data_IF_417497004554
#
_entry.id   IF_417497004554
#
_cell.length_a   1.000
_cell.length_b   1.000
_cell.length_c   1.000
_cell.angle_alpha   90.00
_cell.angle_beta   90.00
_cell.angle_gamma   90.00
#
_symmetry.space_group_name_H-M   'P 1'
#
loop_
_entity.id
_entity.type
_entity.pdbx_description
1 polymer ?
#
# COMPACT_ATOMS: atom_id res chain seq x y z
N UNK A 1 51.85 -45.19 31.57
CA UNK A 1 50.50 -45.20 32.44
C UNK A 1 50.01 -43.52 32.01
N UNK A 2 49.32 -43.21 30.88
CA UNK A 2 48.27 -42.95 31.43
C UNK A 2 47.89 -41.64 31.36
N UNK A 3 46.64 -40.94 30.65
CA UNK A 3 46.35 -40.82 29.95
C UNK A 3 45.35 -39.68 29.38
N UNK A 4 45.27 -39.03 28.17
CA UNK A 4 44.49 -38.40 27.49
C UNK A 4 43.12 -37.73 28.37
N UNK A 5 43.09 -36.67 28.57
CA UNK A 5 41.69 -36.05 28.82
C UNK A 5 41.56 -34.58 27.47
N UNK A 6 40.58 -35.55 26.52
CA UNK A 6 40.43 -33.82 25.51
C UNK A 6 40.15 -32.99 26.10
N UNK A 7 40.38 -32.11 25.36
CA UNK A 7 39.68 -30.81 25.35
C UNK A 7 38.59 -30.75 24.55
N UNK A 8 37.41 -30.94 24.62
CA UNK A 8 35.77 -30.53 24.25
C UNK A 8 36.16 -29.59 24.19
N UNK A 9 36.15 -29.30 22.46
CA UNK A 9 35.56 -28.27 21.87
C UNK A 9 33.80 -28.28 21.40
N UNK A 10 33.67 -27.60 21.89
CA UNK A 10 31.98 -27.79 21.76
C UNK A 10 31.70 -26.92 20.12
N UNK A 11 32.10 -27.39 19.58
CA UNK A 11 31.88 -26.55 18.01
C UNK A 11 29.94 -26.78 17.94
N UNK A 12 29.55 -25.58 18.18
CA UNK A 12 28.01 -25.22 18.13
C UNK A 12 28.32 -25.00 16.87
N UNK A 13 27.64 -25.86 15.68
CA UNK A 13 27.34 -25.41 14.24
C UNK A 13 26.15 -24.66 14.52
N UNK A 14 26.15 -23.77 13.84
CA UNK A 14 24.91 -22.54 14.10
C UNK A 14 24.77 -23.16 12.67
N UNK A 15 23.38 -23.75 12.54
CA UNK A 15 22.49 -24.31 11.54
C UNK A 15 21.73 -22.68 11.10
N UNK A 16 22.16 -22.12 10.07
CA UNK A 16 21.44 -20.54 9.59
C UNK A 16 20.01 -21.57 8.83
N UNK A 17 19.22 -21.77 9.60
CA UNK A 17 18.11 -21.76 9.06
C UNK A 17 17.87 -20.99 7.80
N UNK A 18 17.74 -21.01 6.70
CA UNK A 18 17.49 -19.89 5.70
C UNK A 18 15.54 -20.26 5.75
N UNK A 19 15.44 -18.83 6.11
CA UNK A 19 14.10 -18.82 6.25
C UNK A 19 13.81 -17.55 4.55
N UNK A 20 13.18 -18.17 4.01
CA UNK A 20 12.83 -17.90 2.92
C UNK A 20 10.95 -17.38 2.94
N UNK A 21 11.07 -15.96 3.30
CA UNK A 21 9.88 -15.39 2.94
C UNK A 21 9.56 -15.22 1.81
N UNK A 22 8.19 -16.07 1.23
CA UNK A 22 7.79 -15.61 -0.20
C UNK A 22 6.54 -14.46 -0.05
N UNK A 23 5.98 -13.82 0.97
CA UNK A 23 4.79 -13.76 1.56
C UNK A 23 5.03 -12.24 1.45
N UNK A 24 4.41 -11.27 0.71
CA UNK A 24 4.52 -9.46 1.22
C UNK A 24 4.03 -8.77 0.69
N UNK A 25 3.71 -7.59 1.00
CA UNK A 25 2.58 -6.29 -0.12
C UNK A 25 4.20 -5.34 -0.48
N UNK A 26 4.22 -5.72 -1.41
CA UNK A 26 5.64 -4.70 -2.19
C UNK A 26 5.75 -3.75 -2.93
N UNK A 27 6.69 -2.74 -2.27
CA UNK A 27 6.60 -1.36 -3.08
C UNK A 27 6.83 -1.61 -4.47
N UNK A 28 6.21 -0.47 -5.36
CA UNK A 28 6.42 -0.74 -6.59
C UNK A 28 7.71 -0.10 -7.11
N UNK A 29 8.73 0.26 -6.06
CA UNK A 29 9.97 0.71 -6.51
C UNK A 29 11.16 -1.01 -6.22
N UNK A 30 10.22 -2.30 -5.43
CA UNK A 30 11.11 -3.12 -5.03
C UNK A 30 10.79 -4.13 -6.57
N UNK A 31 9.52 -4.10 -7.40
CA UNK A 31 9.61 -4.73 -8.72
C UNK A 31 10.37 -4.65 -9.49
N UNK A 32 11.87 -4.68 -9.18
CA UNK A 32 12.60 -4.72 -10.37
C UNK A 32 13.41 -5.96 -9.99
N UNK A 33 13.35 -6.49 -8.57
CA UNK A 33 14.22 -7.15 -7.71
C UNK A 33 13.10 -8.34 -7.92
N UNK A 34 11.64 -8.34 -7.88
CA UNK A 34 10.84 -9.45 -7.80
C UNK A 34 10.49 -10.26 -9.27
N UNK A 35 10.77 -8.93 -10.00
CA UNK A 35 10.06 -9.39 -11.64
C UNK A 35 10.86 -11.06 -12.28
N UNK A 36 12.15 -11.53 -11.99
CA UNK A 36 12.03 -12.67 -12.05
C UNK A 36 11.24 -14.00 -11.18
N UNK A 37 10.98 -13.69 -10.17
CA UNK A 37 9.76 -14.67 -9.67
C UNK A 37 8.22 -14.02 -10.19
N UNK A 38 7.98 -13.01 -10.44
CA UNK A 38 6.89 -12.45 -10.95
C UNK A 38 6.40 -13.38 -12.21
N UNK A 39 7.07 -13.34 -13.04
CA UNK A 39 7.54 -14.22 -14.47
C UNK A 39 7.59 -16.05 -13.97
N UNK A 40 7.77 -16.22 -13.10
CA UNK A 40 8.01 -17.94 -12.81
C UNK A 40 6.57 -18.00 -12.16
N UNK A 41 5.64 -17.36 -11.35
CA UNK A 41 4.77 -17.27 -11.24
C UNK A 41 3.22 -16.95 -11.84
N UNK A 42 4.09 -16.75 -13.39
CA UNK A 42 2.88 -16.48 -14.70
C UNK A 42 2.30 -15.31 -15.03
N UNK A 43 3.27 -13.84 -14.16
CA UNK A 43 3.26 -12.62 -14.67
C UNK A 43 3.19 -12.47 -16.19
N UNK A 44 2.78 -12.31 -17.20
CA UNK A 44 2.66 -12.09 -18.55
C UNK A 44 2.90 -10.76 -19.00
N UNK A 45 2.78 -9.76 -18.37
CA UNK A 45 3.20 -8.50 -18.12
C UNK A 45 4.88 -8.03 -17.82
N UNK A 46 5.14 -7.59 -18.72
CA UNK A 46 6.31 -7.11 -18.03
C UNK A 46 6.76 -6.30 -17.07
N UNK A 47 7.08 -7.02 -15.70
CA UNK A 47 7.13 -6.20 -14.23
C UNK A 47 7.76 -4.86 -13.94
N UNK A 48 8.71 -4.35 -15.12
CA UNK A 48 9.09 -2.94 -15.55
C UNK A 48 8.00 -2.20 -15.24
N UNK A 49 6.94 -2.61 -16.05
CA UNK A 49 5.74 -1.63 -15.60
C UNK A 49 5.14 -1.22 -14.96
N UNK A 50 5.04 -2.32 -13.56
CA UNK A 50 4.28 -2.22 -12.42
C UNK A 50 5.39 -1.38 -11.17
N UNK A 51 6.42 -0.75 -11.69
CA UNK A 51 7.36 0.45 -11.09
C UNK A 51 6.60 1.45 -11.53
N UNK A 52 6.01 1.38 -11.93
CA UNK A 52 5.31 3.21 -12.90
C UNK A 52 4.12 3.31 -12.55
N UNK A 53 3.91 4.10 -11.36
CA UNK A 53 2.54 4.27 -10.89
C UNK A 53 1.83 5.48 -12.19
N UNK A 54 2.62 6.66 -13.03
CA UNK A 54 1.64 6.95 -13.59
C UNK A 54 1.42 6.36 -15.25
N UNK A 55 1.88 5.38 -15.40
CA UNK A 55 1.23 4.79 -16.53
C UNK A 55 0.65 3.26 -16.01
N UNK A 56 -0.25 3.02 -17.33
CA UNK A 56 -1.09 1.58 -17.10
C UNK A 56 -0.30 0.50 -16.67
N UNK A 57 -0.88 -0.72 -15.99
CA UNK A 57 -2.14 -0.61 -15.20
C UNK A 57 -2.19 0.34 -14.15
N UNK A 58 -1.04 0.77 -13.73
CA UNK A 58 -1.52 1.38 -12.15
C UNK A 58 -1.34 2.47 -11.77
N UNK A 59 -1.67 3.18 -13.06
CA UNK A 59 -2.46 4.80 -12.89
C UNK A 59 -3.95 4.73 -12.34
N UNK A 60 -4.48 3.47 -13.04
CA UNK A 60 -5.63 3.50 -12.63
C UNK A 60 -5.74 2.74 -11.52
N UNK A 61 -5.34 3.00 -10.37
CA UNK A 61 -5.63 2.42 -8.89
C UNK A 61 -5.51 3.67 -8.13
N UNK A 62 -6.83 3.83 -7.43
CA UNK A 62 -6.66 4.92 -6.17
C UNK A 62 -7.32 4.86 -5.10
N UNK A 63 -6.80 5.36 -4.05
CA UNK A 63 -7.39 5.30 -2.62
C UNK A 63 -8.82 6.50 -2.29
N UNK A 64 -9.40 5.36 -1.57
CA UNK A 64 -10.87 6.31 -0.55
C UNK A 64 -10.79 6.75 -0.05
N UNK A 65 -9.62 6.61 0.82
CA UNK A 65 -9.58 7.39 2.27
C UNK A 65 -9.59 6.30 3.18
N UNK A 66 -9.78 4.56 2.52
CA UNK A 66 -9.74 3.38 3.59
C UNK A 66 -9.79 2.14 2.92
N UNK A 67 -10.18 2.54 2.17
CA UNK A 67 -10.24 1.56 0.60
C UNK A 67 -10.03 1.52 -0.29
N UNK A 68 -9.66 0.83 -1.52
CA UNK A 68 -9.06 1.06 -2.66
C UNK A 68 -10.13 1.03 -3.78
N UNK A 69 -9.96 1.50 -4.97
CA UNK A 69 -10.89 1.46 -5.87
C UNK A 69 -9.54 1.77 -7.00
N UNK A 70 -10.51 1.62 -8.58
CA UNK A 70 -10.09 2.03 -9.76
C UNK A 70 -10.75 2.32 -10.51
N UNK A 71 -10.29 3.13 -11.72
CA UNK A 71 -10.59 4.41 -12.87
C UNK A 71 -10.94 2.99 -13.25
N UNK A 72 -12.12 2.53 -14.13
CA UNK A 72 -12.53 1.70 -15.26
C UNK A 72 -13.16 1.82 -16.67
N UNK A 73 -13.09 3.32 -16.77
CA UNK A 73 -13.54 3.88 -18.04
C UNK A 73 -12.47 5.64 -18.01
N UNK A 74 -12.36 6.00 -19.01
CA UNK A 74 -11.68 7.04 -19.50
C UNK A 74 -12.28 8.65 -18.95
N UNK A 75 -14.13 8.63 -18.67
CA UNK A 75 -14.91 8.99 -18.55
C UNK A 75 -14.56 9.38 -16.70
N UNK A 76 -13.86 8.39 -16.12
CA UNK A 76 -13.84 8.54 -14.77
C UNK A 76 -14.75 7.76 -13.61
N UNK A 77 -15.18 6.44 -14.41
CA UNK A 77 -16.08 5.50 -14.25
C UNK A 77 -15.18 4.85 -12.71
N UNK A 78 -15.23 4.87 -11.54
CA UNK A 78 -14.52 3.94 -11.02
C UNK A 78 -15.16 2.18 -10.20
N UNK A 79 -14.52 1.99 -10.20
CA UNK A 79 -15.00 0.32 -9.35
C UNK A 79 -14.37 0.21 -8.10
N UNK A 80 -14.77 -0.02 -7.12
CA UNK A 80 -14.89 -0.74 -5.46
C UNK A 80 -16.31 -1.81 -4.78
N UNK A 81 -15.25 -1.79 -3.76
CA UNK A 81 -16.28 -2.82 -3.14
C UNK A 81 -17.72 -2.47 -2.58
N UNK A 82 -18.73 -2.55 -2.51
CA UNK A 82 -20.34 -2.32 -1.44
C UNK A 82 -20.03 -2.06 -0.59
N UNK A 83 -19.07 -2.43 -0.06
CA UNK A 83 -19.04 -1.77 1.94
C UNK A 83 -18.09 -0.89 1.46
N UNK A 84 -17.37 -0.45 1.16
CA UNK A 84 -16.59 1.15 0.65
C UNK A 84 -17.23 2.05 0.48
N UNK A 85 -18.67 2.05 -0.22
CA UNK A 85 -19.75 3.05 -0.33
C UNK A 85 -21.10 2.80 0.46
N UNK A 86 -21.00 2.15 0.93
CA UNK A 86 -22.43 1.29 2.11
C UNK A 86 -22.85 2.93 3.08
N UNK A 87 -21.92 3.56 3.14
CA UNK A 87 -22.12 4.95 3.84
C UNK A 87 -22.75 6.10 3.06
N UNK A 88 -22.26 6.22 1.76
CA UNK A 88 -23.04 7.08 0.50
C UNK A 88 -24.48 6.41 -0.10
N UNK A 89 -24.49 4.72 0.06
CA UNK A 89 -25.76 4.50 -0.18
C UNK A 89 -26.95 4.61 0.80
N UNK A 90 -26.39 4.57 2.27
CA UNK A 90 -27.07 4.70 3.37
C UNK A 90 -27.89 5.95 3.25
N UNK A 91 -26.95 7.38 2.81
CA UNK A 91 -26.89 8.55 2.95
C UNK A 91 -27.77 8.91 1.74
N UNK A 92 -27.82 8.20 1.16
CA UNK A 92 -29.16 8.25 -0.06
C UNK A 92 -30.35 7.80 0.11
N UNK A 93 -30.27 6.58 0.73
CA UNK A 93 -31.42 5.77 1.09
C UNK A 93 -32.29 6.37 1.87
N UNK A 94 -33.45 6.43 1.75
CA UNK A 94 -35.10 7.09 2.75
C UNK A 94 -35.86 5.86 2.59
N UNK A 95 -37.06 5.92 3.60
CA UNK A 95 -38.12 4.85 3.64
C UNK A 95 -38.46 4.54 2.11
N UNK A 96 -39.35 5.51 1.28
CA UNK A 96 -39.78 5.64 0.05
C UNK A 96 -38.61 5.07 -0.96
N UNK A 97 -37.39 4.60 -1.00
CA UNK A 97 -36.28 4.84 -1.34
C UNK A 97 -34.87 3.84 -0.86
N UNK A 98 -35.10 2.33 -0.92
CA UNK A 98 -34.15 1.49 -0.24
C UNK A 98 -33.28 1.05 -0.87
N UNK A 99 -32.10 1.92 -1.47
CA UNK A 99 -30.67 1.55 -1.94
C UNK A 99 -29.69 0.27 -1.29
N UNK A 100 -30.22 0.15 0.13
CA UNK A 100 -29.74 -0.91 0.46
C UNK A 100 -30.30 -2.26 -0.19
N UNK A 101 -31.45 -2.42 -0.39
CA UNK A 101 -32.35 -3.46 -0.30
C UNK A 101 -32.95 -4.23 -2.10
N UNK A 102 -32.53 -2.68 -2.52
CA UNK A 102 -33.31 -2.96 -4.04
C UNK A 102 -31.80 -2.40 -4.88
N UNK A 103 -30.86 -1.72 -4.45
CA UNK A 103 -29.51 -1.53 -5.13
C UNK A 103 -30.06 -0.11 -6.01
N UNK A 104 -28.75 0.00 -6.48
CA UNK A 104 -29.18 1.81 -7.11
C UNK A 104 -28.59 1.43 -8.24
N UNK A 105 -28.67 2.04 -9.61
CA UNK A 105 -28.24 2.48 -11.29
C UNK A 105 -29.05 3.70 -11.61
N UNK A 106 -28.24 4.81 -12.49
CA UNK A 106 -28.16 5.59 -12.72
C UNK A 106 -28.01 5.07 -14.30
N UNK A 107 -29.02 5.51 -14.67
CA UNK A 107 -29.16 5.05 -16.28
C UNK A 107 -28.66 6.55 -17.54
N UNK A 108 -28.24 7.38 -16.38
CA UNK A 108 -27.37 8.22 -17.38
C UNK A 108 -26.55 9.75 -16.01
N UNK A 109 -25.38 9.99 -16.25
CA UNK A 109 -25.08 11.08 -15.92
C UNK A 109 -25.46 12.01 -14.74
N UNK A 110 -26.33 12.54 -15.17
CA UNK A 110 -27.52 13.32 -14.33
C UNK A 110 -28.15 12.32 -13.38
N UNK A 111 -28.31 11.03 -13.28
CA UNK A 111 -28.94 11.07 -12.16
C UNK A 111 -28.34 9.81 -10.97
N UNK A 112 -26.71 10.20 -11.31
CA UNK A 112 -25.52 9.96 -10.23
C UNK A 112 -25.68 10.74 -9.36
N UNK A 113 -25.72 9.82 -8.04
CA UNK A 113 -26.34 10.31 -7.03
C UNK A 113 -24.87 11.58 -6.55
N UNK A 114 -24.80 12.08 -5.21
CA UNK A 114 -23.78 12.81 -4.82
C UNK A 114 -23.28 11.60 -3.86
N UNK A 115 -21.82 11.72 -3.49
CA UNK A 115 -21.42 10.38 -2.06
C UNK A 115 -21.75 11.47 -0.97
N UNK A 116 -21.72 10.95 0.24
CA UNK A 116 -21.53 11.75 1.30
C UNK A 116 -20.63 12.75 1.24
N UNK A 117 -21.18 13.76 1.86
CA UNK A 117 -20.12 15.12 2.05
C UNK A 117 -18.86 14.61 2.81
N UNK A 118 -18.05 14.90 2.02
CA UNK A 118 -16.41 14.38 2.77
C UNK A 118 -15.52 13.39 1.90
N UNK A 119 -16.23 12.81 1.14
CA UNK A 119 -15.91 11.90 0.39
C UNK A 119 -14.75 12.24 -0.89
N UNK A 120 -13.67 11.85 -0.89
CA UNK A 120 -12.52 11.72 -2.01
C UNK A 120 -11.92 10.36 -2.77
N UNK A 121 -11.41 11.05 -3.70
CA UNK A 121 -10.72 10.03 -4.36
C UNK A 121 -9.19 10.28 -4.69
N UNK A 122 -8.19 9.86 -3.81
CA UNK A 122 -6.64 9.83 -3.94
C UNK A 122 -6.59 9.45 -5.19
N UNK A 123 -5.70 10.14 -6.20
CA UNK A 123 -4.79 9.45 -7.30
C UNK A 123 -3.37 9.62 -6.84
N UNK A 124 -2.47 8.88 -6.63
CA UNK A 124 -1.20 9.55 -6.72
C UNK A 124 -0.72 10.25 -7.92
N UNK A 125 0.11 11.14 -7.49
CA UNK A 125 0.89 12.05 -8.76
C UNK A 125 2.53 11.39 -8.80
N UNK A 126 2.98 11.58 -7.50
CA UNK A 126 4.35 11.71 -7.63
C UNK A 126 4.86 10.06 -5.78
N UNK A 127 5.59 9.99 -5.85
CA UNK A 127 5.86 8.84 -5.33
C UNK A 127 7.32 9.44 -4.91
N UNK A 128 8.44 9.80 -4.19
CA UNK A 128 9.99 10.02 -3.60
C UNK A 128 10.80 9.53 -2.33
N UNK A 129 11.70 9.19 -2.75
CA UNK A 129 12.59 8.75 -1.21
C UNK A 129 12.79 10.23 -0.92
N UNK A 130 12.26 10.15 0.40
CA UNK A 130 12.51 11.42 1.35
C UNK A 130 13.25 11.48 2.28
N UNK A 131 14.26 9.92 2.61
CA UNK A 131 15.00 9.36 3.66
C UNK A 131 15.96 10.09 4.35
N UNK A 132 16.20 10.82 3.26
CA UNK A 132 17.59 12.01 3.82
C UNK A 132 17.24 13.35 4.59
N UNK A 133 15.76 13.94 3.79
CA UNK A 133 15.45 14.97 4.38
C UNK A 133 14.75 14.41 5.88
N UNK A 134 13.73 13.54 5.90
CA UNK A 134 12.98 12.72 7.08
C UNK A 134 14.22 12.68 8.11
N UNK A 135 16.11 11.59 7.94
CA UNK A 135 16.77 11.94 8.54
C UNK A 135 17.33 13.22 9.12
N UNK A 136 17.25 14.40 8.29
CA UNK A 136 17.82 15.88 8.44
C UNK A 136 18.05 16.03 10.21
N UNK A 137 19.33 16.03 10.58
CA UNK A 137 19.80 16.26 12.09
C UNK A 137 18.90 15.35 13.08
N UNK A 138 18.77 14.58 12.50
CA UNK A 138 18.31 13.01 14.11
C UNK A 138 19.54 12.66 13.72
N UNK A 139 20.13 12.13 14.98
CA UNK A 139 21.15 11.34 15.28
C UNK A 139 20.60 10.35 16.75
N UNK A 140 21.99 9.18 17.11
CA UNK A 140 21.83 8.71 18.02
C UNK A 140 22.15 9.04 19.66
N UNK A 141 22.25 10.71 19.62
CA UNK A 141 22.35 11.19 20.56
C UNK A 141 21.24 11.84 21.41
N UNK A 142 19.91 11.76 20.13
CA UNK A 142 18.81 11.83 20.55
C UNK A 142 18.03 10.85 21.68
N UNK A 143 17.29 11.30 22.62
CA UNK A 143 16.47 10.70 23.13
C UNK A 143 15.07 10.27 22.50
N UNK A 144 14.01 9.20 22.78
CA UNK A 144 12.95 9.08 21.91
C UNK A 144 12.17 10.17 22.06
N UNK A 145 12.40 11.25 22.50
CA UNK A 145 11.10 12.20 22.56
C UNK A 145 11.49 12.86 21.77
N UNK A 146 12.78 13.66 22.14
CA UNK A 146 13.15 14.53 20.94
C UNK A 146 13.51 13.67 20.07
N UNK A 147 13.75 12.35 19.41
CA UNK A 147 13.82 12.33 17.88
C UNK A 147 12.75 11.92 17.65
N UNK A 148 11.37 11.92 18.03
CA UNK A 148 10.02 11.91 17.84
C UNK A 148 9.85 13.31 17.05
N UNK A 149 10.22 14.13 17.70
CA UNK A 149 9.67 15.80 17.94
C UNK A 149 10.66 16.21 16.43
N UNK A 150 12.00 15.92 16.32
CA UNK A 150 12.71 16.10 15.26
C UNK A 150 12.11 15.56 13.99
N UNK A 151 11.26 14.16 13.76
CA UNK A 151 10.98 13.62 12.86
C UNK A 151 9.67 14.11 12.58
N UNK A 152 8.74 14.65 13.52
CA UNK A 152 7.66 15.34 13.00
C UNK A 152 7.50 16.56 12.75
N UNK A 153 9.20 17.33 13.20
CA UNK A 153 8.91 18.64 12.45
C UNK A 153 9.52 18.55 11.27
N UNK A 154 10.43 17.65 10.96
CA UNK A 154 10.99 17.54 9.18
C UNK A 154 9.79 16.60 8.05
N UNK A 155 8.68 16.18 8.92
CA UNK A 155 7.76 15.68 8.79
C UNK A 155 7.11 16.84 8.12
N UNK A 156 6.52 18.29 9.00
CA UNK A 156 5.68 19.21 8.48
C UNK A 156 6.32 20.28 7.88
N UNK A 157 7.26 20.37 7.44
CA UNK A 157 8.31 20.95 6.35
C UNK A 157 8.41 20.47 4.95
N UNK A 158 8.22 19.15 4.83
CA UNK A 158 7.76 18.40 3.72
C UNK A 158 6.12 17.95 3.00
N UNK A 159 5.62 18.74 3.80
CA UNK A 159 4.09 18.60 3.62
C UNK A 159 3.53 20.25 3.77
#
# INVERSE_FOLDING_TARGET
>A
MNSNFSRLAQATAMNLLWTSANEGMWMPAQITELGAAMRANGLQLDPAQLSRLDTAPLNAIVSLGGCSASFVSPQGLVATNRHCVLESIQYNSKESQDYLTKGFLAKSLGEELPAVPGSRIYVIEDIRDVTADMLKGVSDKLNGFARYERLDRNRKALI
#
